data_IF_780821637686
#
_entry.id   IF_780821637686
#
_cell.length_a   1.000
_cell.length_b   1.000
_cell.length_c   1.000
_cell.angle_alpha   90.00
_cell.angle_beta   90.00
_cell.angle_gamma   90.00
#
_symmetry.space_group_name_H-M   'P 1'
#
loop_
_entity.id
_entity.type
_entity.pdbx_description
1 polymer ?
#
# COMPACT_ATOMS: atom_id res chain seq x y z
N UNK A 1 46.23 -57.60 16.48
CA UNK A 1 46.15 -55.88 16.33
C UNK A 1 44.88 -55.35 14.93
N UNK A 2 43.77 -55.36 15.68
CA UNK A 2 42.89 -54.36 14.70
C UNK A 2 42.35 -53.14 15.52
N UNK A 3 42.56 -51.99 15.43
CA UNK A 3 42.54 -50.78 15.83
C UNK A 3 40.93 -50.54 15.84
N UNK A 4 39.62 -50.04 17.00
CA UNK A 4 38.83 -49.84 16.46
C UNK A 4 39.15 -48.50 16.21
N UNK A 5 38.24 -48.29 14.68
CA UNK A 5 37.33 -47.30 14.25
C UNK A 5 36.88 -46.05 14.84
N UNK A 6 37.60 -45.16 15.51
CA UNK A 6 37.22 -44.27 15.82
C UNK A 6 35.61 -43.53 15.52
N UNK A 7 34.51 -43.79 16.56
CA UNK A 7 33.41 -43.65 15.80
C UNK A 7 33.13 -41.91 15.94
N UNK A 8 33.35 -41.20 14.56
CA UNK A 8 32.69 -39.82 14.19
C UNK A 8 31.56 -39.62 15.43
N UNK A 9 31.68 -39.30 16.58
CA UNK A 9 29.96 -38.77 17.56
C UNK A 9 30.03 -37.20 16.81
N UNK A 10 29.31 -36.85 15.63
CA UNK A 10 28.22 -35.96 15.40
C UNK A 10 27.86 -35.68 16.63
N UNK A 11 28.47 -34.32 17.47
CA UNK A 11 27.33 -33.89 18.30
C UNK A 11 26.61 -33.03 17.36
N UNK A 12 25.58 -33.37 17.41
CA UNK A 12 24.70 -32.72 17.32
C UNK A 12 24.14 -31.66 18.12
N UNK A 13 24.83 -30.73 18.74
CA UNK A 13 24.62 -30.16 19.74
C UNK A 13 23.99 -28.82 19.01
N UNK A 14 23.20 -28.00 19.59
CA UNK A 14 22.27 -27.15 19.46
C UNK A 14 22.93 -25.64 19.35
N UNK A 15 23.76 -25.66 17.60
CA UNK A 15 25.29 -24.32 17.20
C UNK A 15 24.12 -23.45 17.94
N UNK A 16 23.18 -23.36 18.48
CA UNK A 16 22.70 -21.62 18.44
C UNK A 16 23.04 -21.91 20.13
N UNK A 17 23.05 -22.42 20.79
CA UNK A 17 23.62 -21.81 22.30
C UNK A 17 24.98 -21.59 22.55
N UNK A 18 25.81 -21.70 22.05
CA UNK A 18 26.79 -21.16 21.64
C UNK A 18 27.14 -20.14 21.24
N UNK A 19 26.09 -19.57 20.57
CA UNK A 19 25.88 -18.22 19.92
C UNK A 19 25.88 -16.84 21.18
N UNK A 20 26.69 -15.94 20.70
CA UNK A 20 26.16 -14.78 21.97
C UNK A 20 24.93 -13.77 21.66
N UNK A 21 23.93 -13.47 22.54
CA UNK A 21 22.74 -12.98 22.33
C UNK A 21 22.79 -11.72 20.95
N UNK A 22 23.77 -11.03 21.16
CA UNK A 22 23.84 -9.72 20.28
C UNK A 22 23.88 -10.17 18.57
N UNK A 23 24.58 -11.56 18.34
CA UNK A 23 24.41 -12.49 17.10
C UNK A 23 22.59 -12.91 17.06
N UNK A 24 22.13 -13.29 17.76
CA UNK A 24 21.18 -14.13 17.79
C UNK A 24 19.87 -12.92 17.44
N UNK A 25 20.04 -11.76 17.84
CA UNK A 25 19.59 -10.39 17.75
C UNK A 25 19.83 -10.39 16.16
N UNK A 26 21.48 -9.96 15.81
CA UNK A 26 21.20 -9.91 14.48
C UNK A 26 20.93 -10.65 13.50
N UNK A 27 20.43 -12.17 13.71
CA UNK A 27 19.80 -13.15 13.13
C UNK A 27 18.63 -12.85 12.89
N UNK A 28 17.76 -12.66 14.05
CA UNK A 28 16.56 -12.25 13.99
C UNK A 28 16.06 -10.76 13.29
N UNK A 29 16.90 -9.66 13.40
CA UNK A 29 16.58 -8.74 12.84
C UNK A 29 16.74 -8.93 11.07
N UNK A 30 17.63 -9.94 10.99
CA UNK A 30 17.48 -10.33 9.38
C UNK A 30 16.23 -11.21 8.79
N UNK A 31 15.91 -11.77 9.96
CA UNK A 31 14.81 -12.71 9.40
C UNK A 31 13.70 -11.68 9.48
N UNK A 32 13.24 -10.76 10.34
CA UNK A 32 12.19 -9.93 9.97
C UNK A 32 10.37 -10.03 10.08
N UNK A 33 10.28 -11.27 8.67
CA UNK A 33 9.23 -11.78 8.89
C UNK A 33 8.36 -12.14 10.41
N UNK A 34 7.00 -11.72 10.30
CA UNK A 34 6.60 -11.46 11.86
C UNK A 34 6.01 -13.11 12.30
N UNK A 35 5.66 -14.13 10.97
CA UNK A 35 5.00 -15.53 10.85
C UNK A 35 6.96 -16.22 11.40
N UNK A 36 8.21 -15.74 10.58
CA UNK A 36 9.01 -16.74 11.05
C UNK A 36 9.27 -15.96 12.42
N UNK A 37 9.34 -15.09 12.78
CA UNK A 37 9.94 -15.00 14.16
C UNK A 37 9.25 -15.37 15.31
N UNK A 38 7.72 -15.23 14.90
CA UNK A 38 6.93 -16.14 16.17
C UNK A 38 7.64 -17.40 15.74
N UNK A 39 7.47 -18.20 15.03
CA UNK A 39 8.16 -19.52 14.86
C UNK A 39 9.64 -20.05 15.74
N UNK A 40 10.42 -18.57 16.15
CA UNK A 40 11.85 -18.44 16.44
C UNK A 40 11.47 -18.52 17.97
N UNK A 41 10.13 -18.10 18.33
CA UNK A 41 9.64 -17.87 19.68
C UNK A 41 9.07 -18.99 20.53
N UNK A 42 8.99 -20.38 19.57
CA UNK A 42 8.65 -21.58 20.06
C UNK A 42 9.77 -22.32 20.28
N UNK A 43 10.78 -21.97 19.91
CA UNK A 43 12.10 -22.80 19.98
C UNK A 43 12.68 -23.21 21.33
N UNK A 44 12.90 -22.10 21.77
CA UNK A 44 13.07 -21.84 23.53
C UNK A 44 13.05 -20.29 24.20
N UNK A 45 13.16 -20.04 25.30
CA UNK A 45 12.84 -19.10 26.12
C UNK A 45 13.61 -18.00 25.59
N UNK A 46 14.70 -18.23 25.48
CA UNK A 46 15.87 -17.30 25.17
C UNK A 46 15.76 -16.65 23.35
N UNK A 47 15.46 -17.13 22.94
CA UNK A 47 14.75 -16.74 21.85
C UNK A 47 13.70 -15.99 21.59
N UNK A 48 12.74 -16.41 22.58
CA UNK A 48 11.11 -15.94 22.74
C UNK A 48 11.52 -14.43 23.66
N UNK A 49 12.75 -14.14 24.61
CA UNK A 49 13.07 -13.37 24.93
C UNK A 49 13.83 -12.23 24.01
N UNK A 50 14.63 -12.49 23.21
CA UNK A 50 15.47 -11.67 22.27
C UNK A 50 14.58 -11.21 21.03
N UNK A 51 13.74 -12.09 20.22
CA UNK A 51 12.76 -11.89 19.24
C UNK A 51 12.03 -10.79 19.88
N UNK A 52 11.47 -10.43 21.01
CA UNK A 52 10.63 -9.41 21.17
C UNK A 52 11.43 -8.03 21.21
N UNK A 53 12.78 -7.69 21.33
CA UNK A 53 14.19 -6.82 20.87
C UNK A 53 14.08 -6.42 19.81
N UNK A 54 13.45 -7.07 18.79
CA UNK A 54 13.93 -6.96 17.14
C UNK A 54 13.50 -5.46 17.08
N UNK A 55 14.29 -5.09 16.11
CA UNK A 55 14.10 -3.81 15.98
C UNK A 55 13.54 -3.78 13.86
N UNK A 56 13.46 -4.81 13.46
CA UNK A 56 13.41 -4.54 12.00
C UNK A 56 12.13 -5.58 12.27
N UNK A 57 11.03 -5.24 12.14
CA UNK A 57 9.72 -6.26 11.70
C UNK A 57 8.85 -5.84 9.98
N UNK A 58 8.61 -7.06 9.54
CA UNK A 58 8.03 -7.11 8.26
C UNK A 58 6.84 -8.21 8.70
N UNK A 59 5.26 -7.50 8.70
CA UNK A 59 4.24 -8.10 8.36
C UNK A 59 3.81 -8.21 6.85
N UNK A 60 3.53 -9.53 6.72
CA UNK A 60 2.73 -10.10 5.44
C UNK A 60 1.10 -10.17 5.98
N UNK A 61 0.51 -9.19 5.26
CA UNK A 61 -0.92 -9.48 4.94
C UNK A 61 -1.16 -10.58 4.27
N UNK A 62 -1.91 -11.74 4.61
CA UNK A 62 -2.29 -12.88 3.77
C UNK A 62 -3.72 -12.92 3.20
N UNK A 63 -4.79 -12.44 4.15
CA UNK A 63 -6.21 -12.33 3.31
C UNK A 63 -7.26 -11.26 3.82
N UNK A 64 -7.85 -10.58 2.96
CA UNK A 64 -8.83 -9.99 2.65
C UNK A 64 -9.67 -11.03 3.78
N UNK A 65 -10.83 -11.01 4.62
CA UNK A 65 -11.81 -11.46 5.08
C UNK A 65 -13.05 -11.03 4.60
N UNK A 66 -13.29 -12.04 3.00
CA UNK A 66 -14.45 -11.56 2.60
C UNK A 66 -15.97 -11.87 3.30
N UNK A 67 -16.57 -11.10 4.02
CA UNK A 67 -17.46 -11.24 4.68
C UNK A 67 -18.85 -11.44 3.75
N UNK A 68 -18.93 -12.70 4.05
CA UNK A 68 -19.88 -13.22 2.77
C UNK A 68 -20.49 -14.21 3.65
N UNK A 69 -21.47 -13.74 4.57
CA UNK A 69 -22.13 -14.30 5.78
C UNK A 69 -23.53 -14.19 5.51
N UNK A 70 -24.27 -14.17 4.36
CA UNK A 70 -25.70 -14.47 4.73
C UNK A 70 -25.77 -15.52 5.95
N UNK A 71 -26.20 -15.31 7.22
CA UNK A 71 -26.20 -16.35 8.30
C UNK A 71 -26.56 -15.45 9.30
N UNK A 72 -28.33 -15.70 9.67
CA UNK A 72 -28.78 -15.00 10.86
C UNK A 72 -27.75 -15.70 12.19
N UNK A 73 -27.69 -14.24 13.11
CA UNK A 73 -27.89 -14.90 14.55
C UNK A 73 -26.74 -14.53 15.36
N UNK A 74 -26.74 -13.93 16.36
CA UNK A 74 -26.04 -13.92 17.74
C UNK A 74 -24.43 -13.21 17.68
N UNK A 75 -24.25 -11.99 18.51
CA UNK A 75 -23.03 -11.30 19.28
C UNK A 75 -22.24 -12.21 19.71
N UNK A 76 -21.04 -11.97 19.34
CA UNK A 76 -19.98 -11.79 20.20
C UNK A 76 -18.78 -10.82 19.93
N UNK A 77 -18.42 -10.47 21.10
CA UNK A 77 -17.11 -9.41 21.09
C UNK A 77 -15.94 -9.60 20.75
N UNK A 78 -15.08 -8.56 20.28
CA UNK A 78 -13.66 -8.28 19.70
C UNK A 78 -13.11 -8.65 18.40
N UNK A 79 -14.05 -8.03 17.71
CA UNK A 79 -13.68 -7.75 16.21
C UNK A 79 -12.95 -6.65 15.89
N UNK A 80 -11.35 -6.69 15.70
CA UNK A 80 -10.38 -5.69 15.86
C UNK A 80 -10.65 -4.80 14.66
N UNK A 81 -10.90 -3.23 14.70
CA UNK A 81 -11.20 -2.79 13.66
C UNK A 81 -10.23 -2.47 12.27
N UNK A 82 -9.78 -3.44 12.17
CA UNK A 82 -8.48 -3.85 11.27
C UNK A 82 -9.54 -4.94 9.77
N UNK A 83 -10.35 -5.76 10.17
CA UNK A 83 -10.28 -6.33 9.68
C UNK A 83 -11.28 -6.19 8.38
N UNK A 84 -12.24 -5.34 9.32
CA UNK A 84 -13.67 -4.57 8.29
C UNK A 84 -13.51 -3.53 7.61
N UNK A 85 -12.09 -2.89 7.52
CA UNK A 85 -11.74 -1.98 6.89
C UNK A 85 -10.74 -2.39 5.02
N UNK A 86 -10.23 -3.58 4.91
CA UNK A 86 -9.74 -3.95 3.95
C UNK A 86 -10.77 -3.84 2.76
N UNK A 87 -12.37 -3.92 3.27
CA UNK A 87 -13.84 -4.08 2.45
C UNK A 87 -13.82 -2.76 1.72
N UNK A 88 -13.77 -1.49 2.32
CA UNK A 88 -14.22 -0.43 1.50
C UNK A 88 -12.89 0.03 0.69
N UNK A 89 -11.96 -0.19 0.90
CA UNK A 89 -10.07 0.10 0.24
C UNK A 89 -10.42 -0.98 -0.77
N UNK A 90 -10.56 -2.32 -0.46
CA UNK A 90 -10.38 -3.12 -1.75
C UNK A 90 -11.43 -3.55 -2.30
N UNK A 91 -12.65 -2.45 -2.17
CA UNK A 91 -14.32 -3.14 -2.70
C UNK A 91 -14.90 -1.96 -3.60
N UNK A 92 -13.79 -1.20 -2.91
CA UNK A 92 -15.25 0.57 -3.68
C UNK A 92 -14.79 1.09 -4.90
N UNK A 93 -14.22 0.28 -6.20
CA UNK A 93 -14.43 0.80 -6.98
C UNK A 93 -15.21 -0.49 -8.36
N UNK A 94 -15.50 -1.28 -7.97
CA UNK A 94 -16.59 -1.94 -9.05
C UNK A 94 -17.36 -0.99 -9.87
N UNK A 95 -16.63 -1.04 -10.77
CA UNK A 95 -17.50 0.19 -12.05
C UNK A 95 -17.93 1.40 -11.63
N UNK A 96 -17.34 2.53 -12.09
CA UNK A 96 -17.94 4.01 -12.35
C UNK A 96 -18.40 4.20 -14.19
N UNK A 97 -18.09 3.14 -15.32
CA UNK A 97 -18.29 3.50 -16.41
C UNK A 97 -19.40 2.63 -17.37
N UNK A 98 -20.25 1.93 -16.53
CA UNK A 98 -21.27 1.26 -17.51
C UNK A 98 -22.74 1.42 -16.94
N UNK A 99 -23.12 2.84 -16.72
CA UNK A 99 -24.53 3.45 -16.54
C UNK A 99 -25.10 5.26 -17.23
N UNK A 100 -23.58 5.42 -18.10
CA UNK A 100 -24.15 6.90 -18.77
C UNK A 100 -24.83 6.68 -19.83
N UNK A 101 -25.16 5.37 -20.27
CA UNK A 101 -25.76 5.33 -21.79
C UNK A 101 -27.41 5.51 -21.44
N UNK A 102 -27.80 6.15 -20.73
CA UNK A 102 -29.37 6.16 -20.44
C UNK A 102 -30.12 7.37 -20.42
N UNK A 103 -29.45 8.30 -20.54
CA UNK A 103 -29.87 9.48 -21.06
C UNK A 103 -30.33 9.67 -22.94
N UNK A 104 -30.95 9.24 -22.99
CA UNK A 104 -32.07 9.10 -24.23
C UNK A 104 -33.64 8.43 -24.31
N UNK A 105 -34.92 8.30 -24.15
CA UNK A 105 -36.12 7.72 -23.92
C UNK A 105 -37.30 8.26 -22.30
N UNK A 106 -38.68 8.19 -23.52
CA UNK A 106 -39.49 8.92 -21.89
C UNK A 106 -40.20 8.09 -21.55
N UNK A 107 -40.19 8.98 -20.31
CA UNK A 107 -42.02 8.80 -19.53
C UNK A 107 -42.31 7.85 -19.08
N UNK A 108 -42.75 7.39 -18.00
CA UNK A 108 -43.92 7.35 -16.64
C UNK A 108 -43.66 7.09 -15.73
N UNK A 109 -45.16 7.09 -14.44
CA UNK A 109 -44.29 7.81 -13.29
C UNK A 109 -45.28 6.44 -12.10
N UNK A 110 -44.82 6.98 -10.78
CA UNK A 110 -45.26 6.76 -9.77
C UNK A 110 -45.15 4.80 -8.64
N UNK A 111 -44.83 4.91 -7.73
CA UNK A 111 -45.40 5.69 -6.41
C UNK A 111 -44.47 5.99 -5.40
N UNK A 112 -44.72 6.22 -4.57
CA UNK A 112 -44.08 6.63 -2.85
C UNK A 112 -44.84 5.74 -2.22
N UNK A 113 -44.87 5.15 -0.75
CA UNK A 113 -44.05 6.20 0.41
C UNK A 113 -43.95 5.17 1.62
N UNK A 114 -42.93 4.92 2.22
CA UNK A 114 -43.32 4.87 3.74
C UNK A 114 -41.95 4.71 4.43
N UNK A 115 -42.56 5.90 5.81
CA UNK A 115 -41.32 6.48 6.63
C UNK A 115 -40.51 5.65 8.11
N UNK A 116 -39.91 6.15 9.18
CA UNK A 116 -40.01 5.84 10.28
C UNK A 116 -39.44 5.21 11.21
N UNK A 117 -38.35 5.05 11.60
CA UNK A 117 -38.53 5.43 13.03
C UNK A 117 -38.85 4.54 14.32
N UNK A 118 -38.20 3.62 14.90
CA UNK A 118 -37.85 3.95 16.26
C UNK A 118 -37.17 2.81 16.82
N UNK A 119 -36.27 3.30 17.84
CA UNK A 119 -36.43 2.72 19.26
C UNK A 119 -36.91 1.70 19.94
N UNK A 120 -36.47 0.45 20.76
CA UNK A 120 -35.65 0.83 21.97
C UNK A 120 -35.50 -0.70 22.48
N UNK A 121 -34.62 -0.97 23.58
CA UNK A 121 -34.66 -1.67 25.15
C UNK A 121 -34.82 -2.78 25.22
N UNK A 122 -33.52 -3.57 26.43
CA UNK A 122 -34.02 -4.21 27.42
C UNK A 122 -33.60 -5.15 27.57
N UNK A 123 -32.51 -5.53 28.82
CA UNK A 123 -32.84 -5.99 30.09
C UNK A 123 -32.45 -7.90 29.66
N UNK A 124 -30.66 -8.06 30.41
CA UNK A 124 -30.07 -8.94 30.77
C UNK A 124 -30.66 -10.27 31.42
N UNK A 125 -29.86 -11.02 31.33
CA UNK A 125 -29.27 -11.89 33.07
C UNK A 125 -27.94 -13.26 32.40
N UNK A 126 -27.15 -12.97 33.68
CA UNK A 126 -26.14 -14.11 34.21
C UNK A 126 -25.98 -15.59 33.76
N UNK A 127 -24.85 -15.70 33.89
CA UNK A 127 -24.31 -16.95 34.62
C UNK A 127 -23.52 -17.91 33.50
N UNK A 128 -22.47 -18.58 33.60
CA UNK A 128 -21.52 -19.60 33.63
C UNK A 128 -21.51 -20.61 32.62
N UNK A 129 -20.33 -20.10 31.59
CA UNK A 129 -19.35 -21.71 31.49
C UNK A 129 -17.97 -21.53 30.84
N UNK A 130 -16.91 -22.04 31.72
CA UNK A 130 -15.88 -22.64 30.53
C UNK A 130 -16.08 -23.11 28.98
N UNK A 131 -15.22 -22.98 28.37
CA UNK A 131 -14.98 -23.34 27.39
C UNK A 131 -13.96 -23.87 26.84
N UNK A 132 -13.09 -25.06 26.90
CA UNK A 132 -12.49 -25.51 26.11
C UNK A 132 -11.69 -25.17 24.86
N UNK A 133 -11.60 -23.90 24.12
CA UNK A 133 -11.21 -23.89 22.78
C UNK A 133 -9.96 -24.97 22.28
N UNK A 134 -10.49 -26.12 21.93
CA UNK A 134 -9.42 -26.47 20.83
C UNK A 134 -10.30 -26.66 19.65
N UNK A 135 -9.99 -25.76 18.74
CA UNK A 135 -10.49 -25.36 17.20
C UNK A 135 -8.87 -25.10 16.63
N UNK A 136 -8.52 -25.84 15.98
CA UNK A 136 -7.40 -25.52 15.10
C UNK A 136 -7.71 -24.23 13.79
N UNK A 137 -8.12 -23.21 14.17
CA UNK A 137 -8.51 -22.19 13.24
C UNK A 137 -7.42 -21.43 12.88
N UNK A 138 -7.02 -20.33 12.05
CA UNK A 138 -6.04 -20.27 11.72
C UNK A 138 -6.36 -18.89 12.49
N UNK A 139 -5.82 -18.35 13.50
CA UNK A 139 -5.66 -17.34 14.81
C UNK A 139 -5.28 -15.91 13.53
N UNK A 140 -6.21 -15.59 12.45
CA UNK A 140 -6.02 -14.24 11.76
C UNK A 140 -5.64 -12.85 12.65
N UNK A 141 -4.63 -12.74 13.26
CA UNK A 141 -4.42 -11.59 14.02
C UNK A 141 -4.30 -10.59 13.18
N UNK A 142 -5.23 -9.25 13.38
CA UNK A 142 -4.73 -8.02 12.65
C UNK A 142 -3.30 -8.11 13.17
N UNK A 143 -2.84 -6.47 12.48
CA UNK A 143 -0.87 -6.43 12.22
C UNK A 143 -0.58 -5.41 13.71
N UNK A 144 -1.75 -4.72 14.29
CA UNK A 144 -1.70 -3.87 15.69
C UNK A 144 -1.38 -5.38 16.48
N UNK A 145 -2.43 -6.14 16.74
CA UNK A 145 -2.45 -7.10 17.92
C UNK A 145 -0.41 -7.76 17.62
N UNK A 146 -0.59 -8.68 16.99
CA UNK A 146 0.80 -8.76 16.24
C UNK A 146 1.91 -8.13 16.66
N UNK A 147 1.48 -6.91 16.41
CA UNK A 147 2.91 -5.73 16.93
C UNK A 147 2.89 -5.50 18.25
N UNK A 148 2.09 -5.53 19.03
CA UNK A 148 1.96 -4.85 20.79
C UNK A 148 3.03 -6.13 21.58
N UNK A 149 3.20 -7.14 20.99
CA UNK A 149 4.36 -7.95 21.61
C UNK A 149 5.95 -7.45 21.47
N UNK A 150 6.35 -6.81 20.55
CA UNK A 150 7.54 -5.81 19.93
C UNK A 150 7.46 -4.37 20.45
N UNK A 151 8.59 -4.64 21.67
CA UNK A 151 8.23 -3.67 22.10
C UNK A 151 9.64 -2.41 21.35
N UNK A 152 10.29 -2.74 20.71
CA UNK A 152 11.96 -2.08 19.90
C UNK A 152 12.33 -1.74 18.58
N UNK A 153 11.15 -1.93 18.19
CA UNK A 153 10.58 -1.60 16.72
C UNK A 153 10.65 -0.80 16.71
N UNK A 154 11.78 -0.69 15.39
CA UNK A 154 12.48 0.61 14.34
C UNK A 154 12.04 1.29 12.98
N UNK A 155 12.05 -0.56 12.69
CA UNK A 155 11.62 -0.15 11.26
C UNK A 155 10.87 -0.89 10.82
N UNK A 156 9.46 -1.07 10.61
CA UNK A 156 8.66 -1.84 10.31
C UNK A 156 7.63 -1.36 8.93
N UNK A 157 7.92 -2.71 7.98
CA UNK A 157 7.40 -3.05 6.57
C UNK A 157 6.22 -3.58 6.82
N UNK A 158 4.83 -3.07 6.03
CA UNK A 158 3.91 -3.95 6.03
C UNK A 158 3.26 -4.02 4.82
N UNK A 159 3.32 -5.24 4.24
CA UNK A 159 2.85 -5.70 3.10
C UNK A 159 1.31 -6.49 2.52
N UNK A 160 0.64 -5.15 1.82
CA UNK A 160 -0.50 -5.55 1.85
C UNK A 160 -0.61 -6.82 0.56
N UNK A 161 -2.12 -7.20 0.78
CA UNK A 161 -1.98 -8.36 -0.52
C UNK A 161 -2.01 -7.73 -1.77
N UNK A 162 -1.75 -7.57 -3.41
CA UNK A 162 -2.01 -7.08 -4.43
C UNK A 162 -2.99 -6.08 -4.65
N UNK A 163 -2.73 -5.13 -5.06
CA UNK A 163 -3.06 -3.68 -5.39
C UNK A 163 -4.46 -3.77 -5.21
N UNK A 164 -5.44 -2.29 -4.86
CA UNK A 164 -6.73 -2.20 -4.60
C UNK A 164 -7.03 -1.59 -5.92
N UNK A 165 -6.45 -1.22 -6.98
CA UNK A 165 -6.97 -0.82 -8.16
C UNK A 165 -7.94 -1.05 -9.47
N UNK A 166 -7.79 -2.99 -9.10
CA UNK A 166 -8.69 -3.27 -9.95
C UNK A 166 -8.35 -3.17 -11.70
N UNK A 167 -6.77 -3.37 -12.27
CA UNK A 167 -6.48 -2.26 -13.40
C UNK A 167 -5.96 -3.14 -14.00
N UNK A 168 -6.48 -3.05 -15.59
CA UNK A 168 -6.37 -3.69 -16.70
C UNK A 168 -4.82 -4.88 -16.90
N UNK A 169 -5.35 -6.06 -17.06
CA UNK A 169 -3.24 -6.50 -17.48
C UNK A 169 -2.09 -5.49 -17.80
N UNK A 170 -2.92 -4.88 -18.74
CA UNK A 170 -2.29 -4.18 -20.20
C UNK A 170 -1.38 -2.86 -19.42
N UNK A 171 -2.18 -2.25 -18.39
CA UNK A 171 -2.41 -1.04 -17.71
C UNK A 171 -1.33 -0.58 -16.58
N UNK A 172 0.03 -0.11 -16.36
CA UNK A 172 -0.07 0.10 -15.61
C UNK A 172 0.22 1.55 -14.55
N UNK A 173 0.27 1.37 -13.16
CA UNK A 173 -0.26 2.63 -12.25
C UNK A 173 0.22 1.97 -11.26
N UNK A 174 1.46 2.85 -10.63
CA UNK A 174 2.65 2.63 -9.50
C UNK A 174 2.35 4.49 -8.77
N UNK A 175 1.97 4.45 -7.92
CA UNK A 175 2.35 5.77 -6.74
C UNK A 175 2.93 5.41 -5.46
N UNK A 176 3.77 6.99 -5.34
CA UNK A 176 5.04 6.02 -3.70
C UNK A 176 4.16 7.26 -2.87
N UNK A 177 3.90 7.61 -1.80
CA UNK A 177 3.24 8.86 -1.37
C UNK A 177 4.10 9.03 0.41
N UNK A 178 4.79 9.93 0.69
CA UNK A 178 5.24 10.59 2.00
C UNK A 178 4.21 11.01 2.54
N UNK A 179 3.87 10.60 4.30
CA UNK A 179 2.97 11.47 5.44
C UNK A 179 3.83 11.59 6.35
N UNK A 180 3.28 13.02 6.88
CA UNK A 180 3.69 13.45 8.17
C UNK A 180 2.22 13.63 9.04
N UNK A 181 2.12 14.79 9.66
CA UNK A 181 0.93 14.67 9.92
C UNK A 181 -0.26 15.05 9.02
N UNK A 182 0.06 15.83 7.71
CA UNK A 182 -0.84 14.93 6.06
C UNK A 182 0.11 14.95 5.17
N UNK A 183 -0.36 14.82 3.96
CA UNK A 183 0.85 14.29 3.05
C UNK A 183 1.60 15.43 2.71
N UNK A 184 2.80 14.98 2.35
CA UNK A 184 3.92 15.95 2.35
C UNK A 184 4.58 16.22 0.81
N UNK A 185 4.06 14.65 -0.26
CA UNK A 185 4.57 14.30 -1.15
C UNK A 185 3.56 13.31 -1.77
N UNK A 186 3.58 12.79 -2.79
CA UNK A 186 3.18 11.78 -3.95
C UNK A 186 3.18 11.85 -5.23
N UNK A 187 4.00 10.87 -5.69
CA UNK A 187 4.03 10.56 -7.23
C UNK A 187 3.54 9.60 -7.94
N UNK A 188 2.96 9.91 -9.00
CA UNK A 188 1.82 8.89 -9.65
C UNK A 188 2.92 8.00 -11.11
N UNK A 189 3.02 7.44 -11.83
CA UNK A 189 3.58 6.65 -12.36
C UNK A 189 2.24 6.26 -12.99
N UNK A 190 1.99 5.89 -14.79
CA UNK A 190 1.27 5.72 -15.13
C UNK A 190 1.17 4.93 -16.89
N UNK A 191 0.97 4.04 -17.27
CA UNK A 191 1.14 3.73 -18.82
C UNK A 191 -0.19 3.46 -19.49
N UNK A 192 -1.13 3.68 -20.18
CA UNK A 192 -2.15 3.23 -21.14
C UNK A 192 -1.95 1.70 -20.94
N UNK A 193 -0.15 1.13 -21.55
CA UNK A 193 -0.33 0.09 -21.61
C UNK A 193 1.40 -0.53 -21.47
N UNK A 194 2.10 -1.22 -21.45
CA UNK A 194 3.18 -1.53 -21.01
C UNK A 194 3.60 -3.08 -21.83
N UNK A 195 4.41 -2.79 -22.44
CA UNK A 195 5.04 -3.82 -23.57
C UNK A 195 6.46 -4.33 -22.86
N UNK A 196 6.30 -5.61 -22.32
CA UNK A 196 7.73 -6.25 -22.19
C UNK A 196 8.66 -6.82 -23.35
N UNK A 197 10.03 -6.92 -23.36
CA UNK A 197 10.87 -7.66 -24.40
C UNK A 197 10.31 -8.70 -23.97
N UNK A 198 9.90 -9.66 -25.05
CA UNK A 198 9.50 -10.78 -25.21
C UNK A 198 10.75 -11.49 -25.30
N UNK A 199 11.44 -12.39 -24.59
CA UNK A 199 12.44 -13.26 -24.21
C UNK A 199 12.58 -14.38 -25.39
N UNK A 200 11.80 -14.52 -25.78
CA UNK A 200 11.25 -15.91 -27.40
C UNK A 200 10.78 -15.28 -28.12
N UNK A 201 10.63 -14.06 -29.04
CA UNK A 201 10.47 -13.76 -29.91
C UNK A 201 11.30 -13.29 -30.81
N UNK A 202 11.31 -14.46 -31.82
CA UNK A 202 12.06 -13.75 -33.27
C UNK A 202 11.00 -12.96 -33.92
N UNK A 203 11.42 -12.20 -34.33
CA UNK A 203 10.99 -12.02 -35.68
C UNK A 203 9.42 -11.78 -35.81
N UNK A 204 8.74 -10.65 -35.88
CA UNK A 204 8.11 -10.00 -36.39
C UNK A 204 7.88 -8.28 -35.98
N UNK A 205 8.45 -7.56 -36.26
CA UNK A 205 8.40 -5.92 -36.12
C UNK A 205 7.10 -5.11 -37.08
N UNK A 206 5.98 -5.95 -36.39
CA UNK A 206 4.73 -4.60 -35.88
C UNK A 206 4.93 -4.10 -35.82
N UNK A 207 5.77 -2.45 -35.97
CA UNK A 207 6.01 -1.14 -35.74
C UNK A 207 5.10 -0.59 -35.82
N UNK A 208 3.45 -0.15 -34.26
CA UNK A 208 2.59 0.10 -34.63
C UNK A 208 3.46 1.26 -35.07
N UNK A 209 2.91 2.23 -36.50
CA UNK A 209 3.42 3.48 -36.73
C UNK A 209 2.49 4.63 -35.94
N UNK A 210 2.55 4.36 -34.89
CA UNK A 210 1.91 5.41 -33.59
C UNK A 210 2.54 5.95 -32.66
N UNK A 211 3.91 5.37 -32.80
CA UNK A 211 5.55 5.84 -31.96
C UNK A 211 5.94 6.37 -32.96
N UNK A 212 5.59 7.49 -34.16
CA UNK A 212 6.45 8.04 -34.86
C UNK A 212 6.59 9.85 -34.05
N UNK A 213 7.83 9.86 -33.76
CA UNK A 213 8.44 10.77 -33.17
C UNK A 213 8.45 12.34 -33.14
N UNK A 214 7.27 12.42 -33.43
CA UNK A 214 6.66 14.15 -33.06
C UNK A 214 6.86 14.51 -31.90
N UNK A 215 7.80 14.27 -31.54
CA UNK A 215 9.17 14.75 -29.83
C UNK A 215 9.02 16.17 -29.31
N UNK A 216 7.64 16.98 -30.32
CA UNK A 216 7.48 18.83 -29.63
C UNK A 216 7.53 18.85 -28.34
N UNK A 217 7.68 17.55 -27.15
CA UNK A 217 7.93 17.89 -26.16
C UNK A 217 5.78 18.16 -25.30
N UNK A 218 4.99 18.17 -26.35
CA UNK A 218 3.71 18.61 -26.36
C UNK A 218 2.76 17.27 -26.01
N UNK A 219 1.78 17.68 -24.86
CA UNK A 219 0.72 16.77 -25.21
C UNK A 219 -0.16 16.36 -26.71
N UNK A 220 -0.03 15.74 -27.68
CA UNK A 220 -1.35 15.14 -28.39
C UNK A 220 -2.43 15.84 -27.87
N UNK A 221 -3.42 16.01 -28.87
CA UNK A 221 -5.02 16.89 -28.73
C UNK A 221 -5.69 15.41 -28.23
N UNK A 222 -5.01 14.20 -29.14
CA UNK A 222 -5.22 12.51 -28.63
C UNK A 222 -5.89 12.48 -27.04
N UNK A 223 -4.95 13.40 -25.98
CA UNK A 223 -5.05 13.21 -25.15
C UNK A 223 -6.00 13.70 -24.16
N UNK A 224 -6.78 14.76 -24.76
CA UNK A 224 -7.74 15.36 -24.05
C UNK A 224 -8.99 14.83 -24.64
N UNK A 225 -9.30 14.63 -26.10
CA UNK A 225 -10.48 14.18 -26.66
C UNK A 225 -11.15 12.68 -26.30
N UNK A 226 -9.92 11.52 -26.52
CA UNK A 226 -9.87 10.33 -26.15
C UNK A 226 -10.08 9.54 -24.77
N UNK A 227 -10.54 10.93 -23.84
CA UNK A 227 -10.42 10.15 -22.31
C UNK A 227 -9.27 9.97 -21.46
N UNK A 228 -8.21 10.31 -22.09
CA UNK A 228 -7.34 10.45 -21.97
C UNK A 228 -6.91 10.66 -20.47
N UNK A 229 -7.14 12.22 -20.60
CA UNK A 229 -7.13 13.08 -19.40
C UNK A 229 -7.80 12.67 -18.38
N UNK A 230 -8.89 12.17 -18.46
CA UNK A 230 -10.06 11.67 -17.67
C UNK A 230 -9.33 10.94 -16.64
N UNK A 231 -9.13 10.05 -17.27
CA UNK A 231 -8.46 8.63 -16.63
C UNK A 231 -6.98 8.96 -16.12
N UNK A 232 -6.16 10.21 -16.30
CA UNK A 232 -4.82 10.15 -15.26
C UNK A 232 -5.59 11.21 -14.17
N UNK A 233 -6.57 11.61 -14.71
CA UNK A 233 -7.43 12.16 -13.29
C UNK A 233 -7.85 11.62 -12.21
N UNK A 234 -8.73 10.40 -12.80
CA UNK A 234 -8.94 9.53 -12.20
C UNK A 234 -8.32 8.35 -11.28
N UNK A 235 -7.07 7.87 -11.57
CA UNK A 235 -5.80 7.13 -11.10
C UNK A 235 -5.28 8.10 -10.25
N UNK A 236 -5.06 9.69 -10.28
CA UNK A 236 -4.39 10.21 -9.84
C UNK A 236 -4.90 10.67 -8.42
N UNK A 237 -6.92 10.89 -8.42
CA UNK A 237 -7.68 10.64 -7.30
C UNK A 237 -7.69 9.43 -6.70
N UNK A 238 -7.30 8.24 -7.55
CA UNK A 238 -7.36 7.30 -7.12
C UNK A 238 -6.35 6.81 -5.61
N UNK A 239 -5.36 7.68 -6.58
CA UNK A 239 -4.03 6.95 -5.58
C UNK A 239 -3.78 7.52 -4.42
N UNK A 240 -4.46 8.95 -4.63
CA UNK A 240 -4.45 9.96 -3.35
C UNK A 240 -5.20 9.25 -2.26
N UNK A 241 -6.74 8.78 -2.68
CA UNK A 241 -7.54 8.56 -1.44
C UNK A 241 -7.16 6.72 -0.95
N UNK A 242 -6.26 6.01 -1.66
CA UNK A 242 -5.24 4.86 -1.31
C UNK A 242 -4.41 5.34 -0.35
N UNK A 243 -3.64 6.15 -0.69
CA UNK A 243 -2.51 6.72 0.10
C UNK A 243 -2.99 7.45 1.53
N UNK A 244 -4.11 8.09 1.55
CA UNK A 244 -4.78 8.99 2.81
C UNK A 244 -5.86 7.79 3.47
N UNK A 245 -6.43 6.65 2.93
CA UNK A 245 -6.44 5.23 3.80
C UNK A 245 -5.67 4.86 4.64
N UNK A 246 -4.54 4.29 3.54
CA UNK A 246 -3.50 4.20 4.64
C UNK A 246 -3.04 4.58 5.13
N UNK A 247 -2.73 5.92 5.40
CA UNK A 247 -2.24 6.96 6.50
C UNK A 247 -2.99 6.53 7.54
N UNK A 248 -4.28 7.18 7.17
CA UNK A 248 -5.47 6.49 8.35
C UNK A 248 -5.19 5.23 9.47
N UNK A 249 -5.21 4.38 8.74
CA UNK A 249 -5.02 2.84 9.74
C UNK A 249 -3.37 2.69 10.42
N UNK A 250 -2.85 3.78 9.94
CA UNK A 250 -1.04 3.60 10.63
C UNK A 250 -1.51 4.40 11.84
N UNK A 251 -2.33 5.30 11.86
CA UNK A 251 -2.09 5.92 12.95
C UNK A 251 -2.49 5.32 14.46
N UNK A 252 -2.82 4.04 14.57
CA UNK A 252 -2.81 2.95 15.99
C UNK A 252 -1.59 3.00 16.15
N UNK A 253 -0.84 1.94 14.80
CA UNK A 253 0.50 1.79 14.93
C UNK A 253 1.43 2.68 15.87
N UNK A 254 1.43 3.75 14.89
CA UNK A 254 2.80 4.75 15.45
C UNK A 254 2.19 5.07 16.22
N UNK A 255 0.93 5.43 16.93
CA UNK A 255 0.73 5.83 18.45
C UNK A 255 0.98 4.75 19.30
N UNK A 256 1.47 3.29 19.34
CA UNK A 256 1.25 2.02 20.13
C UNK A 256 2.81 2.18 20.18
N UNK A 257 3.53 2.23 19.11
CA UNK A 257 5.02 2.20 18.99
C UNK A 257 5.91 3.55 18.67
N UNK A 258 6.49 4.39 19.79
CA UNK A 258 6.92 5.40 19.80
C UNK A 258 8.64 5.10 19.89
N UNK A 259 9.04 4.00 19.10
CA UNK A 259 10.84 3.75 18.96
C UNK A 259 10.68 3.55 17.41
N UNK A 260 9.51 3.73 16.93
CA UNK A 260 9.75 3.81 15.07
C UNK A 260 10.28 5.49 14.96
N UNK A 261 11.29 4.34 13.90
CA UNK A 261 12.39 5.34 12.70
C UNK A 261 11.23 5.62 11.74
N UNK A 262 11.35 4.40 11.16
CA UNK A 262 10.73 4.06 9.67
C UNK A 262 9.60 3.00 9.20
N UNK A 263 8.48 3.98 9.18
CA UNK A 263 7.10 2.61 8.35
C UNK A 263 7.36 3.11 7.00
N UNK A 264 7.59 1.65 5.88
CA UNK A 264 7.00 1.62 4.95
C UNK A 264 5.57 0.54 5.10
N UNK A 265 4.38 0.82 4.19
CA UNK A 265 3.84 0.05 3.78
C UNK A 265 3.60 -0.13 2.31
N UNK A 266 3.14 -0.84 1.79
CA UNK A 266 3.78 -1.60 -0.08
C UNK A 266 2.57 -2.36 -0.24
N UNK A 267 1.67 -2.81 -1.36
CA UNK A 267 1.17 -3.64 -1.41
C UNK A 267 1.90 -4.63 -2.21
N UNK A 268 1.67 -6.04 -2.33
CA UNK A 268 2.67 -7.21 -2.90
C UNK A 268 3.25 -6.89 -4.29
N UNK A 269 2.68 -6.34 -5.43
CA UNK A 269 2.75 -6.07 -6.26
C UNK A 269 3.94 -5.18 -6.78
N UNK A 270 3.64 -3.93 -5.65
CA UNK A 270 4.55 -2.57 -5.45
C UNK A 270 3.69 -1.65 -6.57
N UNK A 271 2.23 -1.41 -6.45
CA UNK A 271 1.69 -0.78 -7.11
C UNK A 271 1.53 0.91 -6.42
N UNK A 272 1.33 0.63 -4.68
CA UNK A 272 1.17 1.43 -4.41
C UNK A 272 2.24 1.57 -2.52
N UNK A 273 3.35 2.48 -2.80
CA UNK A 273 3.58 2.32 -1.65
C UNK A 273 3.61 3.91 -0.64
N UNK A 274 2.96 3.32 0.58
CA UNK A 274 3.26 5.07 1.65
C UNK A 274 4.48 4.27 2.67
N UNK A 275 5.17 5.49 2.81
CA UNK A 275 6.53 5.67 3.42
C UNK A 275 6.66 6.86 4.38
N UNK A 276 6.69 6.65 5.73
CA UNK A 276 7.16 7.59 6.61
C UNK A 276 8.69 7.96 7.25
N UNK A 277 9.68 8.76 7.28
CA UNK A 277 10.47 8.69 8.13
C UNK A 277 10.37 8.87 9.25
N UNK A 278 11.86 8.86 10.19
CA UNK A 278 11.63 9.11 11.89
C UNK A 278 10.59 11.03 11.54
N UNK A 279 11.48 12.18 11.21
CA UNK A 279 10.71 13.06 11.94
C UNK A 279 9.38 13.14 11.27
N UNK A 280 8.95 12.43 10.19
CA UNK A 280 7.61 12.32 9.48
C UNK A 280 6.91 11.82 11.13
N UNK A 281 7.19 10.79 11.84
CA UNK A 281 6.70 9.83 12.51
C UNK A 281 6.51 10.53 14.02
N UNK A 282 7.53 11.85 14.05
CA UNK A 282 7.30 12.45 15.15
C UNK A 282 6.72 13.85 14.66
N UNK A 283 6.43 14.09 13.71
CA UNK A 283 5.32 15.24 13.55
C UNK A 283 4.02 14.61 13.55
N UNK A 284 3.74 13.61 12.88
CA UNK A 284 2.12 12.91 13.41
C UNK A 284 2.11 12.36 14.89
N UNK A 285 3.15 12.19 15.52
CA UNK A 285 2.76 11.82 17.24
C UNK A 285 2.81 13.38 17.60
N UNK A 286 3.08 14.56 17.12
CA UNK A 286 3.06 15.48 17.62
C UNK A 286 1.40 16.44 17.48
N UNK A 287 1.26 16.35 16.40
CA UNK A 287 -0.11 16.79 15.64
C UNK A 287 -0.43 15.67 15.01
N UNK A 288 -1.48 14.72 15.64
CA UNK A 288 -2.61 14.10 15.24
C UNK A 288 -3.29 14.22 14.24
N UNK A 289 -3.76 13.19 13.04
CA UNK A 289 -4.64 13.39 12.05
C UNK A 289 -5.66 14.28 12.31
N UNK A 290 -5.63 15.51 11.44
CA UNK A 290 -7.14 15.59 11.47
C UNK A 290 -8.07 14.83 10.09
N UNK A 291 -8.35 14.01 10.79
CA UNK A 291 -9.89 12.91 10.24
C UNK A 291 -10.73 13.98 9.79
N UNK A 292 -10.82 13.38 8.28
CA UNK A 292 -12.60 13.74 7.94
C UNK A 292 -13.65 13.30 8.82
N UNK A 293 -14.88 14.39 9.69
CA UNK A 293 -15.30 13.35 10.50
C UNK A 293 -16.50 12.71 9.44
N UNK A 294 -16.87 12.61 8.43
CA UNK A 294 -17.59 12.08 7.65
C UNK A 294 -16.81 10.49 7.14
N UNK A 295 -15.19 10.65 6.66
CA UNK A 295 -14.61 9.29 6.41
C UNK A 295 -13.77 8.96 7.01
N UNK A 296 -13.29 7.86 6.93
CA UNK A 296 -12.30 6.83 7.62
C UNK A 296 -10.99 7.05 7.05
N UNK A 297 -10.18 8.39 6.61
CA UNK A 297 -9.36 8.91 5.66
C UNK A 297 -8.93 10.03 6.47
N UNK A 298 -7.59 10.22 6.26
CA UNK A 298 -6.95 11.82 6.25
C UNK A 298 -7.50 12.65 5.36
N UNK A 299 -7.67 13.44 5.37
CA UNK A 299 -7.91 14.86 4.78
C UNK A 299 -6.48 15.27 4.25
N UNK A 300 -7.04 15.11 2.57
CA UNK A 300 -6.18 16.04 1.49
C UNK A 300 -5.88 17.05 1.48
N UNK A 301 -4.46 17.60 1.72
CA UNK A 301 -5.19 19.40 1.80
C UNK A 301 -5.12 19.33 0.46
N UNK A 302 -4.79 21.09 0.29
CA UNK A 302 -4.87 21.69 -1.57
C UNK A 302 -3.52 21.39 -1.60
N UNK A 303 -3.41 20.75 -3.71
CA UNK A 303 -1.96 19.94 -3.63
C UNK A 303 -1.94 21.28 -5.44
N UNK A 304 -0.82 21.62 -5.35
CA UNK A 304 -0.25 21.77 -6.31
C UNK A 304 0.38 20.30 -6.83
N UNK A 305 -0.07 20.41 -8.65
CA UNK A 305 0.36 19.17 -9.20
C UNK A 305 1.15 19.53 -10.46
N UNK A 306 1.77 18.79 -10.74
CA UNK A 306 3.10 18.79 -12.51
C UNK A 306 3.26 17.52 -12.59
N UNK A 307 2.49 17.76 -14.19
CA UNK A 307 2.47 16.62 -14.92
C UNK A 307 3.84 16.66 -15.93
N UNK A 308 4.09 15.16 -16.03
CA UNK A 308 4.86 14.95 -17.21
C UNK A 308 3.95 14.03 -18.06
N UNK A 309 4.41 14.03 -19.42
CA UNK A 309 3.74 13.30 -20.40
C UNK A 309 4.34 13.23 -21.55
N UNK A 310 4.88 11.63 -21.75
CA UNK A 310 5.00 10.85 -23.16
C UNK A 310 4.40 9.67 -23.41
N UNK A 311 3.95 10.41 -25.19
CA UNK A 311 2.81 9.54 -25.77
C UNK A 311 3.80 8.08 -26.04
N UNK A 312 4.84 7.61 -25.90
CA UNK A 312 5.56 6.49 -25.99
C UNK A 312 7.07 6.96 -25.53
N UNK A 313 7.14 6.15 -24.46
CA UNK A 313 8.66 6.16 -23.65
C UNK A 313 8.87 4.15 -23.60
N UNK A 314 10.33 4.09 -24.29
CA UNK A 314 10.90 3.22 -24.33
C UNK A 314 12.50 3.16 -23.44
N UNK A 315 12.35 2.30 -22.53
CA UNK A 315 13.48 2.19 -21.27
C UNK A 315 14.24 0.85 -22.01
N UNK A 316 15.45 1.74 -21.60
CA UNK A 316 16.77 0.80 -21.60
C UNK A 316 16.50 -0.59 -22.01
N UNK A 317 15.96 -1.23 -20.60
CA UNK A 317 15.50 -2.74 -20.52
C UNK A 317 14.65 -3.48 -22.05
N UNK A 318 14.22 -2.49 -22.99
CA UNK A 318 13.74 -2.80 -23.68
C UNK A 318 11.60 -2.73 -23.54
N UNK A 319 11.61 -2.72 -22.15
CA UNK A 319 9.90 -2.24 -22.18
C UNK A 319 9.75 -0.78 -23.06
N UNK A 320 8.25 -0.88 -23.28
CA UNK A 320 7.59 0.02 -23.62
C UNK A 320 6.41 0.64 -22.91
N UNK A 321 6.33 1.89 -22.17
CA UNK A 321 5.46 2.65 -21.98
C UNK A 321 4.21 3.62 -22.46
N UNK A 322 3.58 2.72 -23.68
CA UNK A 322 2.57 3.75 -24.21
C UNK A 322 1.70 5.04 -23.21
N UNK A 323 1.31 5.53 -23.62
CA UNK A 323 1.19 6.74 -22.83
C UNK A 323 1.37 7.03 -21.89
N UNK A 324 2.52 6.99 -21.36
CA UNK A 324 3.10 7.26 -19.93
C UNK A 324 3.24 8.60 -19.29
N UNK A 325 2.68 8.32 -18.16
CA UNK A 325 2.21 9.57 -17.54
C UNK A 325 2.90 10.15 -16.18
N UNK A 326 3.70 10.72 -15.90
CA UNK A 326 4.22 11.09 -14.11
C UNK A 326 3.40 12.41 -13.44
N UNK A 327 2.73 12.29 -12.18
CA UNK A 327 2.24 13.42 -11.85
C UNK A 327 2.98 13.47 -10.33
N UNK A 328 3.59 14.31 -10.01
CA UNK A 328 4.17 14.64 -9.13
C UNK A 328 3.01 15.76 -7.75
N UNK A 329 2.96 15.34 -6.71
CA UNK A 329 1.35 16.48 -5.92
C UNK A 329 2.14 16.78 -4.60
N UNK A 330 1.92 17.92 -4.43
CA UNK A 330 2.30 18.17 -3.18
C UNK A 330 1.17 19.52 -2.72
N UNK A 331 1.62 19.78 -1.02
CA UNK A 331 0.66 20.82 -0.39
C UNK A 331 0.98 22.04 -1.12
N UNK A 332 -0.09 22.67 -1.29
CA UNK A 332 -0.08 24.02 -2.10
C UNK A 332 0.80 24.76 -0.90
N UNK A 333 0.82 24.68 -0.13
CA UNK A 333 1.19 25.92 1.81
C UNK A 333 2.34 25.66 1.44
N UNK A 334 3.18 24.66 1.11
CA UNK A 334 4.58 24.56 1.43
C UNK A 334 5.30 25.50 -0.02
N UNK A 335 5.08 26.71 0.28
CA UNK A 335 5.84 27.12 -0.30
C UNK A 335 7.60 27.57 0.07
N UNK A 336 8.32 27.68 -0.56
CA UNK A 336 9.52 27.67 -0.37
C UNK A 336 11.12 27.15 -0.54
N UNK A 337 11.65 27.20 -1.64
CA UNK A 337 12.69 26.91 -1.91
C UNK A 337 13.70 25.27 -1.81
N UNK A 338 13.18 23.98 -2.89
CA UNK A 338 13.54 23.52 -3.67
C UNK A 338 13.36 22.73 -4.95
N UNK A 339 13.20 23.50 -5.88
CA UNK A 339 12.92 23.47 -6.97
C UNK A 339 13.96 22.62 -7.59
N UNK A 340 15.46 22.55 -7.75
CA UNK A 340 16.00 21.53 -7.82
C UNK A 340 16.81 19.97 -7.12
N UNK A 341 15.93 20.30 -5.43
CA UNK A 341 15.51 18.90 -4.75
C UNK A 341 14.56 18.17 -6.01
N UNK A 342 13.54 18.67 -6.11
CA UNK A 342 12.08 18.20 -6.55
C UNK A 342 12.59 17.38 -7.27
N UNK A 343 13.15 17.62 -8.14
CA UNK A 343 13.32 17.09 -9.90
C UNK A 343 13.52 15.47 -9.33
N UNK A 344 15.31 15.83 -8.60
CA UNK A 344 15.84 14.27 -7.81
C UNK A 344 14.61 13.40 -7.32
N UNK A 345 13.72 13.77 -6.09
CA UNK A 345 12.98 13.31 -5.61
C UNK A 345 12.31 12.27 -6.37
N UNK A 346 11.54 12.55 -7.20
CA UNK A 346 10.51 12.38 -8.19
C UNK A 346 11.30 11.26 -9.20
N UNK A 347 12.44 11.20 -9.49
CA UNK A 347 13.70 10.59 -10.34
C UNK A 347 13.72 9.46 -9.43
N UNK A 348 13.80 9.16 -7.78
CA UNK A 348 13.91 8.23 -7.26
C UNK A 348 12.76 7.48 -6.79
N UNK A 349 11.79 7.74 -6.84
CA UNK A 349 10.42 7.79 -6.34
C UNK A 349 10.09 6.08 -6.38
N UNK A 350 10.76 5.53 -7.35
CA UNK A 350 10.38 4.11 -8.02
C UNK A 350 11.67 3.09 -7.98
N UNK A 351 11.10 2.00 -7.72
CA UNK A 351 12.83 1.53 -8.15
C UNK A 351 12.57 1.22 -9.91
N UNK A 352 13.36 0.24 -10.46
CA UNK A 352 13.81 -0.25 -11.71
C UNK A 352 12.70 -1.16 -12.16
N UNK A 353 12.69 -1.03 -13.78
CA UNK A 353 12.87 -0.24 -14.38
C UNK A 353 11.99 1.02 -14.10
N UNK A 354 11.28 1.42 -13.76
CA UNK A 354 10.46 2.30 -13.38
C UNK A 354 10.95 3.67 -12.95
N UNK A 355 11.71 3.36 -11.85
CA UNK A 355 13.19 4.59 -11.87
C UNK A 355 13.79 5.03 -12.95
N UNK A 356 14.20 4.90 -14.30
CA UNK A 356 14.46 5.26 -15.19
C UNK A 356 13.38 5.55 -16.06
N UNK A 357 11.96 5.36 -15.51
CA UNK A 357 11.10 5.94 -16.66
C UNK A 357 10.85 7.84 -16.53
N UNK A 358 10.70 7.68 -14.63
CA UNK A 358 10.47 8.81 -14.31
C UNK A 358 11.45 9.80 -14.62
N UNK A 359 13.38 9.21 -14.60
CA UNK A 359 14.52 9.79 -14.58
C UNK A 359 13.76 10.88 -16.39
N UNK A 360 13.07 9.74 -16.91
CA UNK A 360 13.14 10.44 -18.72
C UNK A 360 12.12 11.09 -19.21
N UNK A 361 11.02 10.87 -17.71
CA UNK A 361 9.90 11.93 -18.25
C UNK A 361 9.91 12.96 -17.76
N UNK A 362 10.70 13.18 -16.41
CA UNK A 362 11.15 14.51 -15.64
C UNK A 362 11.88 15.54 -16.35
N UNK A 363 12.65 14.89 -17.46
CA UNK A 363 13.22 15.69 -18.43
C UNK A 363 12.33 16.72 -19.46
N UNK A 364 11.05 15.83 -19.60
CA UNK A 364 10.44 16.81 -20.61
C UNK A 364 9.51 18.20 -20.09
N UNK A 365 8.33 18.44 -20.83
CA UNK A 365 7.80 19.70 -20.44
C UNK A 365 6.97 19.13 -19.13
N UNK A 366 6.83 19.89 -18.35
CA UNK A 366 6.32 20.28 -17.25
C UNK A 366 4.63 20.90 -17.54
N UNK A 367 3.44 20.28 -16.86
CA UNK A 367 2.45 21.13 -16.78
C UNK A 367 1.64 21.05 -15.66
N UNK A 368 1.32 22.53 -14.56
CA UNK A 368 1.52 22.08 -13.09
C UNK A 368 -0.15 22.63 -13.28
N UNK A 369 -0.83 21.93 -12.53
CA UNK A 369 -2.23 21.91 -11.91
C UNK A 369 -2.66 22.59 -10.51
N UNK A 370 -3.70 22.80 -10.32
CA UNK A 370 -3.94 22.65 -8.51
C UNK A 370 -5.78 21.94 -8.43
N UNK A 371 -5.04 21.60 -7.23
CA UNK A 371 -6.49 20.77 -6.76
C UNK A 371 -6.71 21.27 -5.68
N UNK A 372 -8.33 21.43 -5.20
CA UNK A 372 -8.42 21.91 -4.01
C UNK A 372 -8.39 20.87 -2.62
N UNK A 373 -8.66 20.96 -1.29
CA UNK A 373 -8.65 20.43 -0.95
C UNK A 373 -10.26 19.41 -0.86
N UNK A 374 -9.70 18.18 -0.22
CA UNK A 374 -10.99 17.09 -0.11
C UNK A 374 -10.85 16.12 0.75
#
# INVERSE_FOLDING_TARGET
MLSPSVEDVAVDGDRFDGLPDSLLLLIFNKIGDVKALGRCCAVSRRFQTLVLQVENVIVRVDCVISDDGSGTGASDKSRGPIASFFRIVFGGIVKPIQTLGQFLGPKRPSSSSFSSSSSSLSVGNVDGDDDFDQSGGVTHHSPTQVLKNFNEIRFLKIELPSGELGIEDDVLMRWRAEFGSTLHNCVMLGASSVTYPDKFASNQSNFDANCVNDDNGSIPESFYTNGGLKLRVVWTISSLIAASARHYLLQTIISDHKTLDSLVLTDADGQGVLCMNREQLEELRVKPLSASSASKRTLVPALNMRLWYAPCLELPDGTVLKGATLVSTRPSDQTVQRDGLDGLWVAGAFEEPFGTAARMLVKRRTYCLEMNSF
#
